data_IF_564075439371
#
_entry.id   IF_564075439371
#
_cell.length_a   1.000
_cell.length_b   1.000
_cell.length_c   1.000
_cell.angle_alpha   90.00
_cell.angle_beta   90.00
_cell.angle_gamma   90.00
#
_symmetry.space_group_name_H-M   'P 1'
#
loop_
_entity.id
_entity.type
_entity.pdbx_description
1 polymer ?
#
# COMPACT_ATOMS: atom_id res chain seq x y z
N UNK A 1 -12.97 16.02 42.66
CA UNK A 1 -11.79 16.42 42.74
C UNK A 1 -11.10 16.89 41.59
N UNK A 2 -11.31 17.98 41.69
CA UNK A 2 -10.85 19.07 39.73
C UNK A 2 -9.80 19.12 39.63
N UNK A 3 -8.74 18.06 38.66
CA UNK A 3 -8.01 18.46 37.88
C UNK A 3 -7.74 19.34 36.90
N UNK A 4 -7.58 20.58 37.47
CA UNK A 4 -6.99 21.47 36.20
C UNK A 4 -6.06 21.53 35.49
N UNK A 5 -6.08 21.13 34.25
CA UNK A 5 -4.70 21.27 33.41
C UNK A 5 -4.34 23.01 33.57
N UNK A 6 -2.91 22.74 33.58
CA UNK A 6 -2.46 24.47 34.02
C UNK A 6 -2.07 24.62 32.73
N UNK A 7 -2.55 25.60 32.20
CA UNK A 7 -2.31 26.24 30.72
C UNK A 7 -0.97 26.73 30.76
N UNK A 8 0.08 26.69 29.42
CA UNK A 8 1.57 26.92 29.36
C UNK A 8 1.65 28.65 29.42
N UNK A 9 2.50 28.76 30.31
CA UNK A 9 2.82 30.35 29.94
C UNK A 9 3.12 31.13 29.20
N UNK A 10 1.94 31.90 29.19
CA UNK A 10 2.23 33.18 27.98
C UNK A 10 3.58 33.97 28.16
N UNK A 11 4.33 33.74 27.49
CA UNK A 11 5.97 34.56 26.69
C UNK A 11 5.11 35.63 26.06
N UNK A 12 4.98 37.24 26.62
CA UNK A 12 4.63 38.26 26.09
C UNK A 12 5.92 38.90 25.66
N UNK A 13 6.29 39.20 24.08
CA UNK A 13 7.73 39.79 23.91
C UNK A 13 8.02 39.93 22.95
N UNK A 14 8.06 38.47 22.20
CA UNK A 14 8.70 38.65 21.28
C UNK A 14 7.59 38.81 19.48
N UNK A 15 6.56 39.15 19.60
CA UNK A 15 5.57 39.63 18.62
C UNK A 15 6.12 41.04 18.40
N UNK A 16 5.98 41.23 19.73
CA UNK A 16 5.79 43.69 19.59
C UNK A 16 7.17 43.56 18.43
N UNK A 17 8.54 42.87 18.91
CA UNK A 17 9.78 43.43 17.92
C UNK A 17 9.96 43.00 16.53
N UNK A 18 8.94 42.10 16.19
CA UNK A 18 8.64 42.03 14.38
C UNK A 18 7.56 42.97 13.56
N UNK A 19 6.78 43.68 14.14
CA UNK A 19 5.99 44.55 13.57
C UNK A 19 6.48 45.72 14.01
N UNK A 20 7.66 45.82 14.37
CA UNK A 20 8.80 47.48 14.45
C UNK A 20 9.88 47.64 13.77
N UNK A 21 10.08 46.22 13.18
CA UNK A 21 11.41 46.19 12.29
C UNK A 21 11.71 45.74 11.24
N UNK A 22 10.68 44.32 10.97
CA UNK A 22 10.40 43.82 9.98
C UNK A 22 11.28 42.60 9.58
N UNK A 23 12.09 42.99 10.43
CA UNK A 23 13.34 41.62 10.52
C UNK A 23 13.49 40.61 12.09
N UNK A 24 13.37 39.02 11.33
CA UNK A 24 13.30 38.30 12.60
C UNK A 24 14.45 38.31 13.57
N UNK A 25 14.66 38.12 14.82
CA UNK A 25 16.34 37.48 15.34
C UNK A 25 17.20 36.60 14.39
N UNK A 26 18.10 36.94 14.05
CA UNK A 26 19.46 35.71 13.46
C UNK A 26 18.80 34.22 14.34
N UNK A 27 18.49 33.89 15.40
CA UNK A 27 18.48 32.91 16.27
C UNK A 27 17.20 32.10 15.81
N UNK A 28 15.92 33.03 14.71
CA UNK A 28 14.98 32.66 14.32
C UNK A 28 14.97 31.59 13.35
N UNK A 29 16.58 32.00 12.07
CA UNK A 29 17.32 31.42 11.19
C UNK A 29 17.30 30.42 11.27
N UNK A 30 17.69 30.06 12.54
CA UNK A 30 18.96 28.86 13.06
C UNK A 30 17.60 27.83 13.20
N UNK A 31 16.49 28.03 12.89
CA UNK A 31 15.48 26.98 13.72
C UNK A 31 14.73 26.84 12.31
N UNK A 32 15.40 27.36 11.22
CA UNK A 32 14.25 27.07 9.98
C UNK A 32 15.84 26.36 9.06
N UNK A 33 15.84 25.43 10.10
CA UNK A 33 16.86 24.02 9.26
C UNK A 33 15.57 23.69 8.50
N UNK A 34 15.07 23.68 7.25
CA UNK A 34 14.13 23.29 6.38
C UNK A 34 14.91 21.98 6.25
N UNK A 35 14.57 20.78 7.40
CA UNK A 35 14.55 19.40 7.10
C UNK A 35 13.61 19.01 6.42
N UNK A 36 14.36 18.66 5.19
CA UNK A 36 13.43 18.28 3.96
C UNK A 36 12.69 17.17 4.49
N UNK A 37 11.75 17.39 4.20
CA UNK A 37 10.14 16.84 4.66
C UNK A 37 10.47 15.41 3.85
N UNK A 38 11.25 14.45 4.55
CA UNK A 38 11.11 13.29 4.06
C UNK A 38 9.80 12.42 3.71
N UNK A 39 9.71 12.62 2.40
CA UNK A 39 8.50 11.60 1.95
C UNK A 39 8.82 10.78 1.34
N UNK A 40 7.86 9.77 1.27
CA UNK A 40 7.93 8.22 0.86
C UNK A 40 6.73 8.72 -0.49
N UNK A 41 7.25 8.41 -1.27
CA UNK A 41 5.66 7.65 -2.35
C UNK A 41 6.55 6.45 -2.52
N UNK A 42 5.03 5.63 -2.40
CA UNK A 42 4.61 3.93 -2.35
C UNK A 42 3.64 3.74 -3.47
N UNK A 43 4.20 3.07 -4.48
CA UNK A 43 3.32 2.72 -5.87
C UNK A 43 2.94 1.03 -5.29
N UNK A 44 1.66 0.80 -5.33
CA UNK A 44 1.51 -0.40 -5.07
C UNK A 44 0.57 -1.01 -6.94
N UNK A 45 1.84 -1.87 -7.30
CA UNK A 45 0.98 -2.60 -8.55
C UNK A 45 0.35 -3.90 -7.70
N UNK A 46 -0.83 -4.46 -8.27
CA UNK A 46 -1.15 -5.63 -8.40
C UNK A 46 -0.63 -6.23 -9.39
N UNK A 47 -0.16 -7.52 -9.40
CA UNK A 47 0.21 -8.63 -10.40
C UNK A 47 -0.35 -9.17 -11.90
N UNK A 48 -0.13 -9.31 -12.62
CA UNK A 48 -1.18 -9.68 -13.89
C UNK A 48 -1.62 -10.78 -13.73
N UNK A 49 -2.99 -10.78 -14.76
CA UNK A 49 -3.77 -11.76 -14.57
C UNK A 49 -3.12 -13.10 -14.55
N UNK A 50 -3.75 -14.04 -13.89
CA UNK A 50 -3.68 -15.49 -14.05
C UNK A 50 -4.62 -16.46 -13.97
N UNK A 51 -4.14 -17.93 -14.50
CA UNK A 51 -5.50 -18.69 -14.95
C UNK A 51 -6.73 -18.87 -13.38
N UNK A 52 -6.16 -18.59 -12.14
CA UNK A 52 -6.64 -19.25 -10.99
C UNK A 52 -7.93 -17.83 -11.09
N UNK A 53 -7.29 -16.86 -11.30
CA UNK A 53 -8.21 -15.59 -11.35
C UNK A 53 -9.23 -15.64 -12.45
N UNK A 54 -9.04 -15.91 -13.46
CA UNK A 54 -10.06 -16.60 -14.41
C UNK A 54 -11.27 -17.26 -14.17
N UNK A 55 -10.94 -18.51 -13.46
CA UNK A 55 -11.46 -19.82 -12.86
C UNK A 55 -11.98 -19.20 -11.59
N UNK A 56 -12.24 -17.84 -11.28
CA UNK A 56 -12.65 -18.16 -9.72
C UNK A 56 -11.83 -18.99 -8.80
N UNK A 57 -10.78 -19.10 -8.82
CA UNK A 57 -10.17 -20.08 -7.58
C UNK A 57 -9.19 -19.56 -7.10
N UNK A 58 -8.74 -20.15 -5.74
CA UNK A 58 -7.92 -19.18 -4.94
C UNK A 58 -6.73 -19.64 -5.69
N UNK A 59 -5.52 -18.83 -5.59
CA UNK A 59 -4.28 -19.15 -6.22
C UNK A 59 -3.18 -19.94 -5.33
N UNK A 60 -2.37 -20.32 -6.01
CA UNK A 60 -1.21 -21.79 -6.14
C UNK A 60 -0.44 -20.68 -6.64
N UNK A 61 0.72 -20.74 -6.41
CA UNK A 61 2.29 -20.44 -6.84
C UNK A 61 2.31 -20.61 -8.12
N UNK A 62 1.40 -20.11 -9.33
CA UNK A 62 1.23 -20.13 -10.22
C UNK A 62 1.67 -18.74 -11.45
N UNK A 63 2.17 -19.24 -12.76
CA UNK A 63 2.68 -18.26 -13.46
C UNK A 63 1.44 -16.94 -13.63
N UNK A 64 1.61 -16.24 -14.33
CA UNK A 64 0.96 -15.20 -15.17
C UNK A 64 0.63 -15.53 -16.44
N UNK A 65 -0.81 -15.35 -17.24
CA UNK A 65 -1.16 -15.90 -18.02
C UNK A 65 -0.93 -15.74 -19.60
N UNK A 66 -0.60 -14.43 -19.75
CA UNK A 66 0.39 -13.98 -20.93
C UNK A 66 0.98 -13.07 -20.20
N UNK A 67 2.67 -12.81 -21.62
CA UNK A 67 3.43 -11.60 -21.24
C UNK A 67 3.12 -10.44 -21.72
N UNK A 68 2.97 -8.95 -20.86
CA UNK A 68 2.87 -8.12 -21.68
C UNK A 68 3.39 -7.55 -23.09
N UNK A 69 2.18 -7.05 -23.66
CA UNK A 69 2.27 -6.77 -25.48
C UNK A 69 3.22 -5.87 -25.42
N UNK A 70 3.12 -4.25 -24.47
CA UNK A 70 3.88 -3.44 -24.48
C UNK A 70 3.56 -2.52 -23.17
N UNK A 71 4.10 -2.60 -22.10
CA UNK A 71 4.62 -1.79 -21.06
C UNK A 71 5.44 -1.12 -21.16
N UNK A 72 5.85 -0.63 -22.42
CA UNK A 72 6.79 0.56 -22.60
C UNK A 72 6.36 1.71 -21.76
N UNK A 73 5.52 2.53 -21.98
CA UNK A 73 5.57 3.48 -21.13
C UNK A 73 5.09 3.66 -19.77
N UNK A 74 4.64 2.35 -19.18
CA UNK A 74 4.44 2.12 -17.86
C UNK A 74 5.98 2.08 -17.22
N UNK A 75 6.55 0.82 -17.88
CA UNK A 75 8.02 0.35 -17.25
C UNK A 75 8.76 1.78 -17.19
N UNK A 76 8.53 2.82 -18.23
CA UNK A 76 9.63 4.02 -18.01
C UNK A 76 9.39 4.90 -16.77
N UNK A 77 7.52 5.13 -16.91
CA UNK A 77 7.08 5.83 -15.71
C UNK A 77 7.63 5.31 -14.18
N UNK A 78 8.36 4.14 -14.07
CA UNK A 78 8.31 3.50 -13.11
C UNK A 78 9.96 3.07 -12.72
N UNK A 79 10.79 3.76 -14.04
CA UNK A 79 12.11 3.54 -14.55
C UNK A 79 13.47 3.94 -13.14
N UNK A 80 12.35 5.35 -12.72
CA UNK A 80 13.15 6.42 -11.69
C UNK A 80 12.85 5.76 -10.38
N UNK A 81 12.39 4.23 -10.01
CA UNK A 81 12.22 4.01 -8.54
C UNK A 81 13.49 3.49 -7.70
N UNK A 82 13.58 4.09 -6.87
CA UNK A 82 14.59 4.13 -6.19
C UNK A 82 14.70 2.56 -5.45
N UNK A 83 13.34 2.18 -5.25
CA UNK A 83 13.65 0.46 -4.92
C UNK A 83 12.62 -0.36 -5.54
N UNK A 84 12.31 -1.10 -6.11
CA UNK A 84 11.67 -1.93 -6.96
C UNK A 84 11.74 -3.63 -5.58
N UNK A 85 10.53 -3.41 -5.32
CA UNK A 85 10.07 -4.78 -4.66
C UNK A 85 9.05 -5.35 -5.42
N UNK A 86 9.26 -7.45 -5.15
CA UNK A 86 7.78 -7.62 -5.38
C UNK A 86 7.48 -9.15 -3.97
N UNK A 87 6.51 -9.68 -4.15
CA UNK A 87 5.87 -10.48 -3.57
C UNK A 87 6.94 -11.96 -3.68
N UNK A 88 6.79 -12.90 -3.00
CA UNK A 88 7.82 -14.18 -3.05
C UNK A 88 6.92 -14.96 -4.27
N UNK A 89 5.69 -14.95 -4.41
CA UNK A 89 5.17 -15.96 -5.68
C UNK A 89 5.73 -15.45 -6.92
N UNK A 90 5.60 -16.25 -7.85
CA UNK A 90 5.89 -16.84 -9.36
C UNK A 90 5.53 -15.44 -10.41
N UNK A 91 3.92 -15.16 -10.01
CA UNK A 91 3.16 -14.18 -10.64
C UNK A 91 3.58 -12.90 -10.50
N UNK A 92 4.12 -12.74 -9.31
CA UNK A 92 4.62 -10.85 -8.56
C UNK A 92 5.91 -11.56 -9.21
N UNK A 93 6.87 -11.76 -9.10
CA UNK A 93 8.19 -11.63 -9.52
C UNK A 93 8.21 -11.77 -11.11
N UNK A 94 7.46 -12.25 -11.68
CA UNK A 94 7.22 -12.08 -13.26
C UNK A 94 6.45 -10.90 -13.77
N UNK A 95 5.49 -10.55 -13.28
CA UNK A 95 5.34 -8.99 -13.09
C UNK A 95 6.24 -8.19 -13.13
N UNK A 96 6.70 -8.64 -11.83
CA UNK A 96 8.08 -7.35 -11.75
C UNK A 96 9.42 -7.02 -12.64
N UNK A 97 9.51 -8.58 -13.09
CA UNK A 97 10.74 -8.52 -14.12
C UNK A 97 9.85 -7.51 -15.52
N UNK A 98 8.86 -6.94 -15.53
CA UNK A 98 8.74 -6.28 -16.61
C UNK A 98 8.76 -5.01 -16.97
N UNK A 99 9.22 -4.67 -15.71
CA UNK A 99 9.65 -3.03 -14.99
C UNK A 99 11.29 -3.31 -15.44
N UNK A 100 11.76 -3.82 -15.82
CA UNK A 100 13.26 -4.02 -16.55
C UNK A 100 14.21 -3.85 -14.95
N UNK A 101 14.07 -3.88 -13.88
CA UNK A 101 15.18 -4.07 -12.95
C UNK A 101 15.18 -5.05 -12.07
N UNK A 102 16.21 -5.85 -11.32
CA UNK A 102 16.22 -7.14 -11.21
C UNK A 102 14.82 -6.71 -9.13
N UNK A 103 14.00 -7.04 -9.44
CA UNK A 103 13.26 -6.52 -7.97
C UNK A 103 13.78 -7.42 -6.96
N UNK A 104 13.63 -7.16 -5.77
CA UNK A 104 14.27 -7.29 -4.44
C UNK A 104 12.52 -8.01 -4.07
N UNK A 105 13.01 -9.49 -3.65
CA UNK A 105 11.56 -10.05 -2.92
C UNK A 105 11.34 -9.78 -1.60
N UNK A 106 10.18 -9.41 -1.20
CA UNK A 106 9.93 -9.26 -0.08
C UNK A 106 8.76 -9.75 0.96
N UNK A 107 9.16 -11.05 1.74
CA UNK A 107 8.07 -11.75 1.47
C UNK A 107 6.88 -10.71 2.85
N UNK A 108 6.93 -9.97 3.26
CA UNK A 108 5.56 -8.92 3.32
C UNK A 108 4.42 -8.78 2.16
N UNK A 109 5.18 -9.17 1.26
CA UNK A 109 4.30 -8.84 0.19
C UNK A 109 3.68 -10.28 -0.46
N UNK A 110 3.63 -11.06 0.45
CA UNK A 110 3.01 -12.39 0.01
C UNK A 110 1.41 -12.28 -0.19
N UNK A 111 1.02 -13.11 -0.83
CA UNK A 111 -0.44 -13.17 -0.81
C UNK A 111 -1.12 -13.19 0.33
N UNK A 112 -2.24 -13.29 0.43
CA UNK A 112 -2.95 -14.19 1.76
C UNK A 112 -2.45 -15.34 1.47
N UNK A 113 -2.44 -15.92 2.81
CA UNK A 113 -2.39 -17.33 2.80
C UNK A 113 -3.79 -18.09 3.08
N UNK A 114 -3.99 -19.17 1.74
CA UNK A 114 -5.20 -19.61 2.17
C UNK A 114 -5.39 -21.09 2.33
N UNK A 115 -4.44 -21.73 2.87
CA UNK A 115 -4.41 -22.85 3.86
C UNK A 115 -4.93 -24.01 2.75
N UNK A 116 -5.64 -24.98 3.43
CA UNK A 116 -6.48 -25.85 2.39
C UNK A 116 -7.23 -25.55 1.10
N UNK A 117 -7.78 -24.22 0.95
CA UNK A 117 -8.08 -23.69 -0.30
C UNK A 117 -7.41 -23.77 -1.52
N UNK A 118 -6.33 -23.26 -0.97
CA UNK A 118 -5.51 -23.00 -2.12
C UNK A 118 -5.62 -24.07 -3.25
N UNK A 119 -6.06 -23.36 -4.92
CA UNK A 119 -6.03 -23.95 -5.76
C UNK A 119 -8.10 -24.70 -6.13
N UNK A 120 -8.85 -24.55 -4.98
CA UNK A 120 -10.32 -24.90 -5.16
C UNK A 120 -10.79 -23.66 -5.35
N UNK A 121 -11.47 -23.93 -6.54
CA UNK A 121 -12.45 -23.00 -7.16
C UNK A 121 -14.19 -22.84 -5.95
N UNK A 122 -14.50 -20.99 -5.85
CA UNK A 122 -15.10 -20.56 -5.14
C UNK A 122 -16.39 -21.20 -5.14
N UNK A 123 -16.94 -21.32 -6.59
CA UNK A 123 -18.14 -22.69 -6.09
C UNK A 123 -17.87 -23.64 -5.58
N UNK A 124 -17.07 -24.64 -5.77
CA UNK A 124 -17.02 -25.92 -5.39
C UNK A 124 -16.71 -25.69 -3.59
N UNK A 125 -16.31 -24.35 -3.15
CA UNK A 125 -16.94 -24.12 -1.68
C UNK A 125 -17.74 -24.00 -1.15
N UNK A 126 -18.45 -23.23 -2.24
CA UNK A 126 -20.25 -22.70 -2.24
C UNK A 126 -20.74 -23.87 -1.72
N UNK A 127 -20.14 -25.35 -2.48
CA UNK A 127 -21.31 -26.51 -1.94
C UNK A 127 -21.16 -27.07 -1.26
N UNK A 128 -19.25 -26.96 -0.84
CA UNK A 128 -18.31 -28.40 0.44
C UNK A 128 -18.80 -28.31 1.51
N UNK A 129 -18.38 -26.29 1.62
CA UNK A 129 -17.91 -25.63 2.87
C UNK A 129 -18.90 -24.57 2.99
N UNK A 130 -19.47 -24.05 2.47
CA UNK A 130 -20.00 -23.21 2.74
C UNK A 130 -20.30 -21.98 4.14
N UNK A 131 -21.13 -22.71 4.56
CA UNK A 131 -20.75 -22.08 6.17
C UNK A 131 -19.52 -21.37 6.73
N UNK A 132 -18.08 -22.39 6.30
CA UNK A 132 -16.56 -21.86 6.56
C UNK A 132 -16.82 -20.79 5.15
N UNK A 133 -17.22 -21.15 4.13
CA UNK A 133 -16.97 -19.77 3.31
C UNK A 133 -18.03 -18.58 3.60
N UNK A 134 -18.65 -18.77 4.81
CA UNK A 134 -19.53 -17.62 4.68
C UNK A 134 -18.76 -17.55 6.09
N UNK A 135 -18.29 -17.56 7.06
CA UNK A 135 -17.62 -17.48 8.02
C UNK A 135 -16.79 -16.40 7.95
N UNK A 136 -15.72 -16.82 6.62
CA UNK A 136 -14.93 -15.92 5.86
C UNK A 136 -15.08 -14.46 5.49
N UNK A 137 -16.29 -14.61 4.68
CA UNK A 137 -16.87 -13.22 4.41
C UNK A 137 -17.12 -12.46 5.21
N UNK A 138 -17.45 -13.03 6.30
CA UNK A 138 -18.56 -12.07 7.19
C UNK A 138 -17.54 -11.75 8.67
N UNK A 139 -16.74 -12.64 8.53
CA UNK A 139 -15.96 -11.93 10.24
C UNK A 139 -13.97 -12.24 9.77
N UNK A 140 -13.38 -10.78 9.43
CA UNK A 140 -12.08 -10.56 9.63
C UNK A 140 -11.13 -11.39 10.46
N UNK A 141 -11.36 -12.02 11.34
CA UNK A 141 -10.86 -12.80 12.49
C UNK A 141 -10.59 -14.20 11.66
N UNK A 142 -11.95 -14.80 11.59
CA UNK A 142 -12.25 -15.93 11.00
C UNK A 142 -11.21 -16.82 9.88
N UNK A 143 -10.30 -17.64 9.78
CA UNK A 143 -9.59 -18.14 8.98
C UNK A 143 -9.87 -19.52 8.47
N UNK A 144 -11.25 -20.11 8.94
CA UNK A 144 -11.93 -21.65 8.26
C UNK A 144 -10.69 -22.43 7.71
N UNK A 145 -9.89 -21.88 6.19
CA UNK A 145 -9.19 -22.54 5.51
C UNK A 145 -7.84 -23.07 5.92
N UNK A 146 -7.61 -22.42 7.54
CA UNK A 146 -6.42 -22.50 8.57
C UNK A 146 -5.12 -21.97 7.85
N UNK A 147 -5.71 -20.71 7.24
CA UNK A 147 -3.94 -19.94 6.63
C UNK A 147 -4.57 -18.76 7.13
N UNK A 148 -4.18 -17.45 6.81
CA UNK A 148 -4.13 -16.11 7.32
C UNK A 148 -5.38 -15.67 7.42
N UNK A 149 -6.00 -14.71 8.56
CA UNK A 149 -7.32 -14.08 8.40
C UNK A 149 -6.78 -13.11 8.17
N UNK A 150 -8.19 -12.45 7.30
CA UNK A 150 -8.25 -10.69 6.62
C UNK A 150 -7.47 -9.65 7.63
N UNK A 151 -7.70 -9.87 9.44
CA UNK A 151 -7.26 -9.30 10.41
C UNK A 151 -5.79 -9.56 9.90
N UNK A 152 -5.35 -10.93 10.02
CA UNK A 152 -3.81 -11.28 10.29
C UNK A 152 -3.05 -10.86 9.14
N UNK A 153 -3.24 -10.45 8.01
CA UNK A 153 -3.53 -9.72 6.66
C UNK A 153 -2.87 -8.38 6.66
N UNK A 154 -3.98 -8.39 6.95
CA UNK A 154 -4.05 -6.43 7.86
C UNK A 154 -2.80 -5.77 8.53
N UNK A 155 -2.67 -6.61 9.77
CA UNK A 155 -1.50 -6.27 10.60
C UNK A 155 -0.15 -6.23 10.23
N UNK A 156 0.16 -7.47 9.12
CA UNK A 156 1.09 -7.89 8.60
C UNK A 156 1.62 -6.71 7.58
N UNK A 157 0.22 -6.15 6.36
CA UNK A 157 0.55 -5.08 5.54
C UNK A 157 0.95 -3.79 6.50
N UNK A 158 0.18 -3.23 7.56
CA UNK A 158 0.28 -2.32 8.35
C UNK A 158 1.78 -1.48 8.97
N UNK A 159 2.70 -3.68 9.40
CA UNK A 159 4.05 -3.42 10.15
C UNK A 159 4.48 -2.93 8.82
N UNK A 160 4.70 -3.59 7.58
CA UNK A 160 5.75 -3.47 6.35
C UNK A 160 5.32 -1.78 6.02
N UNK A 161 3.78 -1.16 5.87
CA UNK A 161 4.30 -0.41 5.71
C UNK A 161 4.88 1.06 6.79
N UNK A 162 4.74 0.42 7.96
CA UNK A 162 5.36 1.26 9.03
C UNK A 162 6.88 1.11 9.00
N UNK A 163 7.63 0.08 8.85
CA UNK A 163 9.21 -0.13 7.91
C UNK A 163 9.32 0.83 7.11
N UNK A 164 8.32 1.43 6.23
CA UNK A 164 8.72 2.08 4.70
C UNK A 164 8.46 3.87 5.52
N UNK A 165 8.36 3.87 6.36
CA UNK A 165 7.85 5.60 6.93
C UNK A 165 9.21 5.54 6.57
N UNK A 166 9.28 7.17 6.37
CA UNK A 166 10.57 7.95 6.21
C UNK A 166 12.01 7.29 5.43
N UNK A 167 11.78 6.75 4.19
CA UNK A 167 12.47 6.16 3.45
C UNK A 167 12.42 6.95 2.06
N UNK A 168 13.17 7.58 1.90
CA UNK A 168 12.99 8.89 0.86
C UNK A 168 13.22 8.16 -0.27
N UNK A 169 12.59 8.65 -1.24
CA UNK A 169 12.04 8.35 -2.52
C UNK A 169 10.93 7.40 -3.14
N UNK A 170 10.91 6.92 -4.11
CA UNK A 170 10.09 6.44 -4.65
C UNK A 170 9.99 4.60 -4.33
N UNK A 171 9.31 4.09 -3.99
CA UNK A 171 9.43 2.50 -3.70
C UNK A 171 7.98 1.79 -5.41
N UNK A 172 8.23 1.25 -5.78
CA UNK A 172 7.51 0.43 -6.38
C UNK A 172 7.40 -1.17 -6.17
N UNK A 173 5.98 -1.20 -5.61
CA UNK A 173 5.84 -3.13 -5.04
C UNK A 173 5.04 -3.57 -5.64
N UNK A 174 5.19 -4.81 -6.49
CA UNK A 174 4.23 -5.74 -7.38
C UNK A 174 3.88 -6.78 -6.23
N UNK A 175 2.50 -6.95 -5.99
CA UNK A 175 1.83 -7.38 -4.98
C UNK A 175 0.39 -7.74 -5.61
N UNK A 176 -0.34 -8.49 -4.44
CA UNK A 176 -1.85 -9.18 -4.66
C UNK A 176 -2.56 -8.35 -4.54
N UNK A 177 -4.14 -8.88 -5.16
CA UNK A 177 -5.02 -7.81 -4.85
C UNK A 177 -5.60 -7.68 -3.40
N UNK A 178 -5.38 -9.08 -2.36
CA UNK A 178 -5.69 -9.30 -1.02
C UNK A 178 -4.89 -7.65 -0.13
N UNK A 179 -3.44 -7.82 -0.27
CA UNK A 179 -2.19 -6.98 -0.31
C UNK A 179 -2.60 -5.24 -0.12
N UNK A 180 -3.10 -5.09 -1.72
CA UNK A 180 -3.12 -3.76 -2.01
C UNK A 180 -4.81 -3.15 -0.62
N UNK A 181 -5.64 -4.07 -0.86
CA UNK A 181 -6.73 -4.03 -0.18
C UNK A 181 -6.10 -3.38 1.59
N UNK A 182 -5.41 -4.65 1.52
CA UNK A 182 -4.75 -4.27 3.42
C UNK A 182 -4.39 -3.24 3.45
N UNK A 183 -3.36 -2.54 2.59
CA UNK A 183 -2.84 -1.05 2.68
C UNK A 183 -4.01 -0.41 2.35
N UNK A 184 -5.08 -0.29 1.67
CA UNK A 184 -5.32 0.65 1.53
C UNK A 184 -6.91 0.75 2.84
N UNK A 185 -7.04 -0.34 3.63
CA UNK A 185 -8.26 -0.14 4.76
C UNK A 185 -7.04 0.50 6.07
N UNK A 186 -5.53 0.52 5.96
CA UNK A 186 -4.20 1.34 6.62
C UNK A 186 -4.80 2.66 6.56
N UNK A 187 -4.96 3.25 5.04
CA UNK A 187 -5.20 4.58 4.55
C UNK A 187 -6.32 5.03 4.79
N UNK A 188 -7.48 4.69 4.48
CA UNK A 188 -8.82 4.88 4.36
C UNK A 188 -9.46 4.20 5.61
N UNK A 189 -9.23 5.16 6.86
CA UNK A 189 -9.86 4.31 7.99
C UNK A 189 -11.34 4.13 8.01
N UNK A 190 -11.67 2.95 8.44
CA UNK A 190 -13.49 2.76 8.42
C UNK A 190 -13.58 2.07 7.15
N UNK A 191 -12.70 1.78 6.13
CA UNK A 191 -13.45 1.16 4.90
C UNK A 191 -13.29 -0.34 5.03
N UNK A 192 -14.46 -1.06 4.37
CA UNK A 192 -14.03 -2.54 4.48
C UNK A 192 -13.50 -3.49 3.33
N UNK A 193 -13.01 -4.24 4.14
CA UNK A 193 -11.98 -4.97 2.97
C UNK A 193 -12.39 -5.55 1.89
N UNK A 194 -13.89 -5.69 1.62
CA UNK A 194 -14.05 -5.77 0.37
C UNK A 194 -14.77 -4.55 -0.63
N UNK A 195 -14.85 -3.62 -0.33
CA UNK A 195 -14.98 -2.26 -0.71
C UNK A 195 -14.34 -1.48 -1.51
N UNK A 196 -13.28 -2.39 -2.41
CA UNK A 196 -12.42 -2.22 -3.32
C UNK A 196 -12.07 -3.22 -4.03
N UNK A 197 -12.54 -3.00 -5.38
CA UNK A 197 -11.95 -4.21 -6.81
C UNK A 197 -10.07 -3.64 -6.83
N UNK A 198 -9.89 -4.52 -6.86
CA UNK A 198 -8.09 -4.75 -7.77
C UNK A 198 -8.29 -5.59 -8.75
N UNK A 199 -8.11 -4.96 -9.42
CA UNK A 199 -8.12 -5.83 -11.58
C UNK A 199 -6.34 -6.04 -11.22
N UNK A 200 -6.12 -7.08 -11.93
CA UNK A 200 -4.52 -6.94 -12.68
C UNK A 200 -4.18 -5.54 -13.22
N UNK A 201 -2.67 -5.53 -12.97
CA UNK A 201 -2.13 -4.65 -13.18
C UNK A 201 -2.66 -3.03 -12.55
N UNK A 202 -3.31 -2.81 -11.51
CA UNK A 202 -3.92 -1.70 -11.11
C UNK A 202 -2.91 -1.05 -10.15
N UNK A 203 -3.00 -0.10 -10.37
CA UNK A 203 -2.02 0.77 -9.48
C UNK A 203 -2.29 2.23 -8.70
N UNK A 204 -1.86 1.60 -7.22
CA UNK A 204 -2.09 2.36 -6.16
C UNK A 204 -1.06 3.25 -5.76
N UNK A 205 -0.90 4.65 -5.40
CA UNK A 205 0.05 5.36 -4.90
C UNK A 205 -0.39 5.89 -4.02
N UNK A 206 0.87 5.93 -2.51
CA UNK A 206 0.25 6.22 -1.39
C UNK A 206 1.53 6.65 -1.52
N UNK A 207 1.52 8.16 -0.57
CA UNK A 207 2.33 9.19 0.12
C UNK A 207 2.44 9.24 1.44
N UNK A 208 3.77 9.03 2.37
CA UNK A 208 4.11 9.39 3.85
C UNK A 208 4.40 10.43 3.34
N UNK A 209 4.12 11.52 4.61
CA UNK A 209 4.64 12.39 5.29
C UNK A 209 3.94 12.64 6.54
N UNK A 210 4.46 12.29 7.67
CA UNK A 210 3.97 11.67 8.67
C UNK A 210 2.45 11.11 9.04
N UNK A 211 1.86 10.86 8.00
CA UNK A 211 0.80 9.69 7.86
C UNK A 211 0.70 9.66 6.34
N UNK A 212 0.32 8.25 6.09
CA UNK A 212 -0.13 7.73 4.61
C UNK A 212 -1.09 8.11 4.13
N UNK A 213 -1.35 8.61 2.80
CA UNK A 213 -2.37 9.21 2.14
C UNK A 213 -2.62 8.49 0.84
N UNK A 214 -3.69 7.86 0.52
CA UNK A 214 -3.98 7.80 -0.80
C UNK A 214 -4.08 9.23 -1.93
N UNK A 215 -2.83 8.56 -2.84
CA UNK A 215 -3.47 9.67 -4.31
C UNK A 215 -3.96 9.70 -4.92
N UNK A 216 -4.87 10.16 -5.41
CA UNK A 216 -5.47 10.03 -6.97
C UNK A 216 -4.77 10.94 -7.75
N UNK A 217 -3.87 10.32 -8.80
CA UNK A 217 -3.39 11.24 -9.85
C UNK A 217 -4.34 11.69 -10.63
N UNK A 218 -4.14 13.49 -10.96
CA UNK A 218 -4.70 14.04 -11.75
C UNK A 218 -4.23 13.71 -13.35
N UNK A 219 -5.83 13.47 -13.81
CA UNK A 219 -5.20 13.92 -15.84
C UNK A 219 -4.43 14.95 -16.16
N UNK A 220 -3.51 14.98 -17.16
CA UNK A 220 -2.60 16.19 -17.40
C UNK A 220 -3.38 16.31 -18.94
N UNK A 221 -3.96 16.92 -18.57
CA UNK A 221 -5.37 17.46 -20.05
C UNK A 221 -4.16 18.40 -20.77
N UNK A 222 -2.85 18.94 -20.40
CA UNK A 222 -2.18 19.60 -21.43
C UNK A 222 -1.80 18.95 -22.68
N UNK A 223 -1.25 17.52 -22.44
CA UNK A 223 -0.37 16.98 -23.53
C UNK A 223 -1.20 16.62 -24.67
N UNK A 224 -3.11 16.49 -24.15
CA UNK A 224 -4.33 16.21 -24.93
C UNK A 224 -4.43 16.92 -26.10
N UNK A 225 -3.84 18.43 -26.56
CA UNK A 225 -4.50 18.87 -27.38
C UNK A 225 -3.54 19.50 -28.50
#
# INVERSE_FOLDING_TARGET
LDGKLARPPERPGLLHNYRKTGRLPPIYLMFIECSAVISTRLTLICHARTVAQKLARFPTNEPVENQPLKLGALATQFANASLLLCGPELRTRQTAEWFGAAPQVDAALRDCDWGRWHGQAIKDLQVHEADALQAWISDPQAAPHGGESVMQLGERVARWLTSLQGMPGHIVAITHPFVVRAALMQVMQGAAFNAVDVEPLSVVELRFNGIWRLRLPGIDLAGAL
#
